data_IF_010300290223
#
_entry.id   IF_010300290223
#
_cell.length_a   1.000
_cell.length_b   1.000
_cell.length_c   1.000
_cell.angle_alpha   90.00
_cell.angle_beta   90.00
_cell.angle_gamma   90.00
#
_symmetry.space_group_name_H-M   'P 1'
#
loop_
_entity.id
_entity.type
_entity.pdbx_description
1 polymer ?
#
# COMPACT_ATOMS: atom_id res chain seq x y z
N UNK A 1 -35.56 -27.17 -0.92
CA UNK A 1 -34.93 -26.39 -2.09
C UNK A 1 -33.64 -25.20 -1.77
N UNK A 2 -32.75 -25.41 -1.79
CA UNK A 2 -31.72 -24.18 -0.86
C UNK A 2 -31.78 -22.87 -1.28
N UNK A 3 -32.72 -22.25 -0.37
CA UNK A 3 -32.81 -21.11 -0.26
C UNK A 3 -31.58 -19.54 0.26
N UNK A 4 -30.90 -20.62 0.62
CA UNK A 4 -29.99 -19.76 0.38
C UNK A 4 -28.83 -19.52 -0.90
N UNK A 5 -28.72 -20.91 -1.51
CA UNK A 5 -28.49 -20.62 -2.95
C UNK A 5 -29.30 -19.61 -4.15
N UNK A 6 -30.70 -19.63 -3.77
CA UNK A 6 -31.15 -18.90 -4.22
C UNK A 6 -31.71 -17.36 -4.12
N UNK A 7 -31.23 -16.89 -2.73
CA UNK A 7 -30.96 -15.61 -2.32
C UNK A 7 -29.44 -14.83 -3.12
N UNK A 8 -28.35 -15.63 -2.74
CA UNK A 8 -26.83 -15.41 -3.23
C UNK A 8 -27.33 -15.42 -5.16
N UNK A 9 -27.39 -16.61 -5.32
CA UNK A 9 -28.29 -16.33 -7.27
C UNK A 9 -29.12 -14.82 -7.43
N UNK A 10 -30.15 -15.00 -6.74
CA UNK A 10 -31.01 -13.25 -6.34
C UNK A 10 -30.09 -12.09 -7.26
N UNK A 11 -29.49 -12.18 -5.65
CA UNK A 11 -28.91 -10.72 -5.49
C UNK A 11 -27.61 -10.80 -6.18
N UNK A 12 -26.93 -11.82 -6.37
CA UNK A 12 -25.57 -11.82 -7.29
C UNK A 12 -25.97 -11.46 -8.77
N UNK A 13 -27.48 -11.83 -9.58
CA UNK A 13 -28.02 -11.64 -10.77
C UNK A 13 -28.45 -10.28 -10.56
N UNK A 14 -29.02 -9.58 -9.97
CA UNK A 14 -29.76 -8.38 -9.21
C UNK A 14 -28.59 -6.99 -9.17
N UNK A 15 -27.41 -6.96 -8.54
CA UNK A 15 -26.07 -6.37 -8.75
C UNK A 15 -25.27 -6.73 -9.98
N UNK A 16 -25.01 -7.79 -10.59
CA UNK A 16 -24.92 -7.80 -12.37
C UNK A 16 -25.95 -6.81 -13.00
N UNK A 17 -27.36 -7.04 -12.89
CA UNK A 17 -27.66 -6.39 -13.78
C UNK A 17 -27.76 -4.67 -13.20
N UNK A 18 -27.77 -4.19 -12.48
CA UNK A 18 -27.65 -3.14 -12.05
C UNK A 18 -26.17 -2.29 -12.89
N UNK A 19 -25.12 -3.40 -12.77
CA UNK A 19 -24.04 -2.66 -13.26
C UNK A 19 -24.03 -3.40 -14.62
N UNK A 20 -24.94 -3.93 -15.39
CA UNK A 20 -24.83 -3.88 -16.60
C UNK A 20 -25.38 -2.49 -17.78
N UNK A 21 -26.90 -2.00 -16.80
CA UNK A 21 -27.61 -1.15 -17.20
C UNK A 21 -27.01 0.08 -17.05
N UNK A 22 -26.00 0.42 -15.51
CA UNK A 22 -25.65 1.29 -15.65
C UNK A 22 -24.55 2.05 -16.70
N UNK A 23 -23.93 0.95 -17.44
CA UNK A 23 -22.49 0.58 -18.40
C UNK A 23 -23.64 1.05 -19.74
N UNK A 24 -24.46 0.23 -19.82
CA UNK A 24 -25.68 0.61 -21.05
C UNK A 24 -26.02 1.43 -21.45
N UNK A 25 -26.68 2.18 -20.51
CA UNK A 25 -27.50 3.52 -20.45
C UNK A 25 -26.83 4.64 -20.30
N UNK A 26 -26.98 5.81 -20.85
CA UNK A 26 -26.43 7.16 -20.55
C UNK A 26 -26.67 7.64 -19.17
N UNK A 27 -26.02 8.54 -18.85
CA UNK A 27 -26.20 8.92 -17.38
C UNK A 27 -27.37 9.59 -17.32
N UNK A 28 -28.16 10.17 -18.57
CA UNK A 28 -29.26 11.17 -18.08
C UNK A 28 -30.45 10.35 -19.57
N UNK A 29 -30.96 9.49 -19.31
CA UNK A 29 -32.00 9.52 -20.25
C UNK A 29 -32.74 10.63 -21.56
N UNK A 30 -32.98 10.74 -22.39
CA UNK A 30 -33.19 11.48 -22.92
C UNK A 30 -35.21 12.02 -22.66
N UNK A 31 -35.44 13.14 -22.17
CA UNK A 31 -36.62 13.50 -21.94
C UNK A 31 -37.60 12.91 -22.30
N UNK A 32 -38.03 12.45 -24.03
CA UNK A 32 -39.05 11.63 -24.61
C UNK A 32 -38.83 10.25 -24.10
N UNK A 33 -37.84 9.55 -22.91
CA UNK A 33 -37.67 8.76 -22.44
C UNK A 33 -37.52 8.58 -20.42
N UNK A 34 -38.78 9.67 -20.29
CA UNK A 34 -38.35 10.24 -18.98
C UNK A 34 -37.47 10.55 -18.39
N UNK A 35 -36.33 11.29 -18.45
CA UNK A 35 -35.35 11.94 -18.11
C UNK A 35 -34.84 11.68 -17.05
N UNK A 36 -34.96 10.11 -16.40
CA UNK A 36 -34.02 9.71 -15.22
C UNK A 36 -33.00 9.53 -15.44
N UNK A 37 -32.32 9.92 -14.19
CA UNK A 37 -30.65 10.10 -14.11
C UNK A 37 -30.05 8.36 -13.64
N UNK A 38 -29.91 7.47 -14.12
CA UNK A 38 -29.17 6.43 -13.79
C UNK A 38 -27.96 6.43 -13.45
N UNK A 39 -27.38 5.74 -12.15
CA UNK A 39 -26.37 5.79 -11.18
C UNK A 39 -26.41 6.86 -10.12
N UNK A 40 -27.59 7.54 -9.98
CA UNK A 40 -28.13 8.39 -8.52
C UNK A 40 -27.77 7.87 -7.23
N UNK A 41 -27.70 6.18 -7.49
CA UNK A 41 -27.23 5.54 -6.01
C UNK A 41 -25.81 4.32 -6.89
N UNK A 42 -24.89 5.06 -7.53
CA UNK A 42 -23.84 4.16 -7.80
C UNK A 42 -22.99 3.92 -6.78
N UNK A 43 -23.21 4.86 -5.55
CA UNK A 43 -21.90 5.35 -4.60
C UNK A 43 -22.09 4.46 -3.93
N UNK A 44 -23.48 4.29 -3.33
CA UNK A 44 -24.21 3.59 -2.34
C UNK A 44 -23.99 2.04 -2.51
N UNK A 45 -24.12 1.61 -3.67
CA UNK A 45 -24.71 0.31 -4.36
C UNK A 45 -22.69 -0.07 -4.29
N UNK A 46 -21.87 0.83 -4.87
CA UNK A 46 -20.52 0.33 -4.88
C UNK A 46 -19.71 0.29 -3.54
N UNK A 47 -20.35 1.25 -2.80
CA UNK A 47 -19.70 0.76 -1.72
C UNK A 47 -20.84 -0.31 -0.60
N UNK A 48 -21.67 -0.58 -1.05
CA UNK A 48 -22.54 -2.26 -0.31
C UNK A 48 -21.02 -3.14 -1.17
N UNK A 49 -20.86 -3.29 -2.25
CA UNK A 49 -19.82 -4.06 -2.57
C UNK A 49 -18.47 -4.22 -2.65
N UNK A 50 -18.14 -3.15 -2.02
CA UNK A 50 -16.98 -2.96 -1.48
C UNK A 50 -17.05 -3.61 -0.24
N UNK A 51 -17.92 -2.90 1.15
CA UNK A 51 -18.00 -3.66 2.04
C UNK A 51 -18.40 -5.52 1.81
N UNK A 52 -18.99 -5.97 1.06
CA UNK A 52 -18.83 -7.29 0.65
C UNK A 52 -17.91 -7.67 0.33
N UNK A 53 -17.24 -7.38 -0.67
CA UNK A 53 -15.56 -7.39 -0.59
C UNK A 53 -14.30 -7.29 0.58
N UNK A 54 -14.72 -6.73 1.45
CA UNK A 54 -13.80 -6.45 2.38
C UNK A 54 -14.44 -7.44 3.61
N UNK A 55 -15.58 -7.78 3.99
CA UNK A 55 -15.99 -9.12 4.41
C UNK A 55 -15.43 -10.51 3.91
N UNK A 56 -15.56 -10.83 2.65
CA UNK A 56 -14.87 -11.59 2.02
C UNK A 56 -13.85 -12.29 1.99
N UNK A 57 -13.27 -11.19 1.96
CA UNK A 57 -11.55 -10.65 2.08
C UNK A 57 -11.33 -11.69 3.52
N UNK A 58 -11.76 -10.91 4.66
CA UNK A 58 -11.46 -11.63 6.18
C UNK A 58 -11.86 -12.99 6.03
N UNK A 59 -13.20 -13.75 5.87
CA UNK A 59 -13.05 -14.76 5.92
C UNK A 59 -12.28 -15.53 4.87
N UNK A 60 -11.90 -15.07 3.46
CA UNK A 60 -10.92 -15.85 3.24
C UNK A 60 -9.56 -16.14 4.02
N UNK A 61 -9.26 -15.34 4.65
CA UNK A 61 -8.56 -15.65 5.79
C UNK A 61 -8.52 -16.58 7.17
N UNK A 62 -9.81 -16.39 7.38
CA UNK A 62 -10.34 -17.45 8.37
C UNK A 62 -10.34 -18.80 8.04
N UNK A 63 -10.94 -18.60 6.43
CA UNK A 63 -10.98 -20.21 5.99
C UNK A 63 -9.81 -20.92 5.73
N UNK A 64 -8.95 -19.95 5.86
CA UNK A 64 -7.27 -20.77 5.50
C UNK A 64 -6.62 -21.18 7.09
N UNK A 65 -6.84 -20.04 7.93
CA UNK A 65 -6.75 -20.32 9.21
C UNK A 65 -7.69 -21.60 9.37
N UNK A 66 -9.14 -21.77 9.41
CA UNK A 66 -9.69 -22.63 9.97
C UNK A 66 -9.29 -24.03 9.47
N UNK A 67 -9.06 -24.29 8.08
CA UNK A 67 -8.83 -25.82 7.29
C UNK A 67 -7.55 -25.83 7.68
N UNK A 68 -6.58 -25.47 7.51
CA UNK A 68 -5.02 -25.99 7.69
C UNK A 68 -5.02 -25.82 9.24
N UNK A 69 -5.89 -25.08 10.16
CA UNK A 69 -5.87 -24.79 11.61
C UNK A 69 -6.00 -26.31 12.35
N UNK A 70 -7.28 -26.72 11.73
CA UNK A 70 -7.96 -28.05 11.69
C UNK A 70 -7.03 -29.40 11.63
N UNK A 71 -6.70 -29.26 10.16
CA UNK A 71 -5.34 -30.48 9.86
C UNK A 71 -3.95 -30.54 11.01
N UNK A 72 -3.91 -29.31 11.13
CA UNK A 72 -3.20 -29.58 12.18
C UNK A 72 -3.21 -29.74 13.91
N UNK A 73 -4.32 -29.11 14.28
CA UNK A 73 -5.24 -30.03 15.56
C UNK A 73 -5.32 -31.42 15.17
N UNK A 74 -6.18 -32.22 14.57
CA UNK A 74 -6.35 -33.48 14.03
C UNK A 74 -4.90 -33.83 13.85
N UNK A 75 -4.54 -33.43 13.68
CA UNK A 75 -2.78 -34.17 12.84
C UNK A 75 -3.77 -35.01 11.11
N UNK A 76 -4.24 -34.22 10.69
CA UNK A 76 -4.88 -35.08 9.43
C UNK A 76 -3.95 -35.50 8.33
N UNK A 77 -3.61 -35.75 7.24
CA UNK A 77 -3.38 -35.61 6.02
C UNK A 77 -2.44 -34.67 5.64
N UNK A 78 -1.42 -34.92 6.03
CA UNK A 78 -0.42 -33.38 5.04
C UNK A 78 -0.37 -32.26 6.21
N UNK A 79 -0.42 -32.32 7.57
CA UNK A 79 -0.83 -31.16 8.66
C UNK A 79 1.18 -30.86 8.47
N UNK A 80 1.68 -31.35 8.33
CA UNK A 80 3.53 -30.70 8.27
C UNK A 80 3.15 -29.75 7.44
N UNK A 81 2.44 -29.68 6.39
CA UNK A 81 2.78 -28.52 5.10
C UNK A 81 1.40 -27.61 5.81
N UNK A 82 0.65 -27.92 6.65
CA UNK A 82 -0.25 -27.06 7.01
C UNK A 82 0.39 -25.91 8.15
N UNK A 83 1.42 -27.00 8.59
CA UNK A 83 2.06 -26.57 9.79
C UNK A 83 2.88 -25.32 9.42
N UNK A 84 3.93 -25.33 8.60
CA UNK A 84 4.54 -24.76 7.85
C UNK A 84 4.32 -23.69 7.48
N UNK A 85 2.69 -23.87 6.88
CA UNK A 85 2.44 -22.97 5.60
C UNK A 85 1.82 -21.27 7.46
N UNK A 86 1.03 -22.26 8.11
CA UNK A 86 0.77 -21.23 9.61
C UNK A 86 1.69 -20.87 10.02
N UNK A 87 2.80 -21.28 10.28
CA UNK A 87 3.88 -21.26 11.22
C UNK A 87 4.94 -20.11 10.10
N UNK A 88 4.64 -19.88 8.82
CA UNK A 88 5.35 -18.94 8.03
C UNK A 88 4.52 -17.70 7.87
N UNK A 89 3.00 -17.70 7.79
CA UNK A 89 1.95 -16.66 8.10
C UNK A 89 2.26 -15.97 9.12
N UNK A 90 1.80 -16.65 10.35
CA UNK A 90 2.46 -15.55 11.83
C UNK A 90 3.74 -15.58 11.61
N UNK A 91 4.96 -15.85 11.09
CA UNK A 91 5.98 -15.11 11.09
C UNK A 91 6.37 -13.92 10.46
N UNK A 92 5.79 -13.94 9.28
CA UNK A 92 5.73 -13.24 8.16
C UNK A 92 4.22 -11.61 8.96
N UNK A 93 3.91 -11.92 9.39
CA UNK A 93 2.74 -10.46 9.64
C UNK A 93 3.61 -10.57 10.91
N UNK A 94 4.41 -10.94 12.12
CA UNK A 94 4.54 -10.66 12.93
C UNK A 94 6.24 -9.67 12.75
N UNK A 95 7.36 -10.07 11.84
CA UNK A 95 7.74 -9.64 10.88
C UNK A 95 7.69 -7.88 10.22
N UNK A 96 6.21 -8.20 9.18
CA UNK A 96 6.35 -7.30 8.66
C UNK A 96 5.30 -6.38 9.61
N UNK A 97 4.18 -6.15 10.80
CA UNK A 97 4.26 -5.67 11.37
C UNK A 97 4.94 -4.95 12.47
N UNK A 98 6.41 -5.85 12.96
CA UNK A 98 7.19 -4.88 13.62
C UNK A 98 7.87 -3.99 12.51
N UNK A 99 8.45 -4.53 11.42
CA UNK A 99 9.24 -3.58 10.06
C UNK A 99 8.32 -2.40 10.22
N UNK A 100 7.08 -2.36 9.93
CA UNK A 100 5.96 -1.04 9.65
C UNK A 100 6.21 -0.36 11.09
N UNK A 101 5.72 -1.16 11.93
CA UNK A 101 6.09 0.06 13.07
C UNK A 101 7.26 0.80 13.72
N UNK A 102 8.15 -0.40 13.68
CA UNK A 102 9.28 0.50 13.72
C UNK A 102 9.97 1.64 12.62
N UNK A 103 9.66 1.40 11.23
CA UNK A 103 9.88 2.46 10.57
C UNK A 103 8.79 3.76 10.71
N UNK A 104 7.36 3.51 11.26
CA UNK A 104 6.69 4.90 11.63
C UNK A 104 7.13 5.69 13.06
N UNK A 105 7.63 4.67 13.88
CA UNK A 105 8.25 5.55 14.97
C UNK A 105 9.77 6.28 14.61
N UNK A 106 10.58 5.55 14.17
CA UNK A 106 11.53 6.73 13.43
C UNK A 106 11.25 7.58 12.65
N UNK A 107 10.17 7.94 11.74
CA UNK A 107 9.93 8.57 11.05
C UNK A 107 9.06 9.71 11.71
N UNK A 108 8.12 9.35 12.74
CA UNK A 108 7.60 10.23 13.82
C UNK A 108 8.28 10.97 14.94
N UNK A 109 9.47 10.67 15.36
CA UNK A 109 10.52 11.30 16.02
C UNK A 109 11.43 12.27 15.86
N UNK A 110 11.69 12.23 13.91
CA UNK A 110 11.90 12.91 12.93
C UNK A 110 10.79 14.40 12.38
N UNK A 111 9.58 13.71 12.30
CA UNK A 111 8.60 14.54 12.06
C UNK A 111 8.20 15.52 12.94
N UNK A 112 8.49 15.18 14.63
CA UNK A 112 7.74 16.19 15.64
C UNK A 112 9.52 17.00 15.78
N UNK A 113 10.03 16.96 15.00
CA UNK A 113 11.61 17.66 15.18
C UNK A 113 11.32 18.91 14.34
N UNK A 114 10.63 18.20 12.65
CA UNK A 114 10.26 19.05 11.66
C UNK A 114 8.94 20.22 11.95
N UNK A 115 8.08 20.08 12.86
CA UNK A 115 6.89 20.22 13.31
C UNK A 115 7.84 21.12 14.47
N UNK A 116 8.64 21.32 15.11
CA UNK A 116 9.69 22.50 16.09
C UNK A 116 9.81 23.61 15.13
N UNK A 117 10.84 22.41 13.87
CA UNK A 117 11.63 24.24 13.27
C UNK A 117 10.37 24.45 12.47
N UNK A 118 9.07 24.01 11.99
CA UNK A 118 8.38 24.53 11.06
C UNK A 118 7.36 25.48 12.11
N UNK A 119 7.03 25.40 13.63
CA UNK A 119 6.66 26.44 14.18
C UNK A 119 7.95 27.34 14.74
N UNK A 120 9.11 27.23 14.65
CA UNK A 120 10.19 28.38 14.65
C UNK A 120 9.91 29.76 13.00
N UNK A 121 10.00 29.08 11.75
CA UNK A 121 9.56 29.70 11.10
C UNK A 121 7.99 30.95 11.41
N UNK A 122 6.91 29.96 11.85
CA UNK A 122 5.54 30.16 11.37
C UNK A 122 5.50 31.45 12.72
N UNK A 123 6.56 31.58 13.43
CA UNK A 123 6.50 32.80 14.57
C UNK A 123 6.75 34.77 14.32
N UNK A 124 8.07 33.65 13.15
CA UNK A 124 8.66 35.27 12.07
C UNK A 124 7.78 35.62 11.31
N UNK A 125 6.68 34.44 10.67
CA UNK A 125 6.21 34.80 9.85
C UNK A 125 4.39 35.37 10.52
N UNK A 126 4.18 34.87 11.83
CA UNK A 126 3.11 35.78 12.24
C UNK A 126 2.87 37.01 12.61
N UNK A 127 4.58 36.90 13.30
CA UNK A 127 5.07 38.55 13.68
C UNK A 127 5.15 39.45 12.60
N UNK A 128 5.55 39.16 11.66
CA UNK A 128 5.05 39.95 10.30
C UNK A 128 3.69 40.81 10.04
N UNK A 129 3.06 39.77 10.22
CA UNK A 129 1.45 40.23 9.65
C UNK A 129 0.62 41.16 10.60
N UNK A 130 1.06 40.54 12.46
CA UNK A 130 0.08 40.88 13.20
C UNK A 130 1.21 41.95 14.11
N UNK A 131 2.51 42.28 14.30
CA UNK A 131 3.14 42.74 14.87
C UNK A 131 3.16 43.24 16.36
N UNK A 132 2.58 41.91 17.27
CA UNK A 132 2.17 41.70 18.43
C UNK A 132 3.27 41.27 19.00
N UNK A 133 4.33 42.04 19.66
CA UNK A 133 5.06 41.50 20.22
C UNK A 133 5.20 41.02 21.59
N UNK A 134 3.99 40.82 22.15
CA UNK A 134 3.81 39.63 23.64
C UNK A 134 3.44 38.33 23.12
N UNK A 135 2.87 38.66 21.91
CA UNK A 135 2.38 37.42 21.28
C UNK A 135 3.75 36.44 20.91
N UNK A 136 4.83 37.16 20.28
CA UNK A 136 6.49 37.07 19.60
C UNK A 136 6.72 36.15 21.22
N UNK A 137 6.51 37.07 22.21
CA UNK A 137 7.73 36.55 23.16
C UNK A 137 7.19 35.18 23.48
N UNK A 138 5.93 35.28 24.27
CA UNK A 138 5.10 33.97 24.49
C UNK A 138 5.75 32.43 23.57
N UNK A 139 5.26 33.13 22.17
CA UNK A 139 5.21 31.53 21.40
C UNK A 139 7.18 31.36 21.20
N UNK A 140 7.58 32.18 21.21
CA UNK A 140 9.62 32.06 21.63
C UNK A 140 10.09 31.31 23.02
N UNK A 141 9.67 31.40 23.63
CA UNK A 141 9.54 30.92 25.25
C UNK A 141 8.86 29.76 25.19
N UNK A 142 8.01 29.20 24.52
CA UNK A 142 7.24 27.77 23.94
C UNK A 142 8.02 26.83 23.14
N UNK A 143 8.70 27.40 22.14
CA UNK A 143 9.62 27.14 21.41
C UNK A 143 10.97 26.76 21.61
N UNK A 144 11.37 27.43 22.79
CA UNK A 144 12.64 27.39 23.51
C UNK A 144 12.11 26.38 24.69
N UNK A 145 11.23 26.20 25.48
CA UNK A 145 10.92 24.83 25.82
C UNK A 145 10.75 23.60 24.95
N UNK A 146 10.50 23.75 23.80
CA UNK A 146 9.61 22.40 23.48
C UNK A 146 11.20 21.87 22.72
N UNK A 147 12.62 23.02 22.08
CA UNK A 147 13.37 22.79 21.64
C UNK A 147 14.20 22.03 22.28
N UNK A 148 14.94 22.52 24.07
CA UNK A 148 15.36 21.93 24.89
C UNK A 148 15.05 20.65 25.21
N UNK A 149 13.89 20.22 25.10
CA UNK A 149 13.29 19.30 25.61
C UNK A 149 13.46 18.00 24.56
N UNK A 150 13.11 18.68 23.40
CA UNK A 150 13.27 17.52 22.59
C UNK A 150 14.76 17.28 21.93
N UNK A 151 15.99 18.51 22.49
CA UNK A 151 17.02 18.03 22.28
C UNK A 151 17.51 17.22 23.62
N UNK A 152 17.00 17.23 24.81
CA UNK A 152 17.74 16.67 25.31
C UNK A 152 17.00 15.12 25.39
N UNK A 153 15.59 15.05 25.12
CA UNK A 153 15.40 13.60 25.61
C UNK A 153 15.83 12.66 24.32
N UNK A 154 17.01 13.12 23.26
CA UNK A 154 17.70 12.14 23.10
C UNK A 154 19.08 11.81 22.90
N UNK A 155 19.41 11.90 24.53
CA UNK A 155 20.38 11.32 25.37
C UNK A 155 21.05 10.20 25.76
N UNK A 156 19.63 9.45 25.45
CA UNK A 156 19.51 8.09 26.53
C UNK A 156 18.38 7.46 25.46
N UNK A 157 19.16 6.33 24.59
CA UNK A 157 18.35 5.37 23.92
C UNK A 157 18.79 5.15 22.53
N UNK A 158 20.24 5.06 22.52
CA UNK A 158 20.87 4.21 21.10
C UNK A 158 21.41 2.93 22.05
N UNK A 159 20.20 1.95 22.27
CA UNK A 159 21.02 0.91 22.94
C UNK A 159 21.76 0.09 21.71
N UNK A 160 22.83 0.35 21.72
CA UNK A 160 24.00 -0.60 21.11
C UNK A 160 23.82 -2.03 20.62
N UNK A 161 23.51 -2.14 19.59
CA UNK A 161 23.89 -3.86 18.88
C UNK A 161 24.96 -4.32 19.39
N UNK A 162 25.61 -5.22 19.65
CA UNK A 162 26.99 -6.16 19.22
C UNK A 162 27.75 -5.45 18.28
N UNK A 163 29.20 -4.70 18.20
CA UNK A 163 29.71 -4.63 17.26
C UNK A 163 29.48 -3.22 15.99
N UNK A 164 28.36 -2.58 16.71
CA UNK A 164 28.63 -1.15 16.23
C UNK A 164 29.40 -0.18 15.96
N UNK A 165 30.54 -0.57 17.40
CA UNK A 165 31.56 1.08 17.50
C UNK A 165 32.29 0.53 16.14
N UNK A 166 32.68 -0.24 15.61
CA UNK A 166 33.60 -0.33 14.95
C UNK A 166 32.91 -0.14 13.31
N UNK A 167 31.62 -0.31 12.71
CA UNK A 167 31.58 0.36 11.74
C UNK A 167 31.50 1.52 11.46
N UNK A 168 31.98 1.88 10.45
CA UNK A 168 32.45 3.53 9.57
C UNK A 168 31.32 4.19 9.35
N UNK A 169 30.15 4.05 9.10
CA UNK A 169 28.99 4.61 8.81
C UNK A 169 28.27 5.01 9.43
N UNK A 170 28.46 4.17 11.23
CA UNK A 170 27.18 4.53 12.36
C UNK A 170 27.95 5.38 12.98
N UNK A 171 29.51 5.31 12.83
CA UNK A 171 30.54 6.75 13.58
C UNK A 171 30.46 7.55 12.75
N UNK A 172 30.08 8.09 11.10
CA UNK A 172 30.02 8.80 10.94
C UNK A 172 28.60 9.71 11.27
N UNK A 173 27.73 8.76 10.66
CA UNK A 173 26.00 9.09 11.16
C UNK A 173 25.93 9.89 12.70
N UNK A 174 26.49 9.00 13.43
CA UNK A 174 26.72 9.28 14.88
C UNK A 174 27.20 10.31 15.26
N UNK A 175 28.25 11.03 14.66
CA UNK A 175 28.78 12.08 14.69
C UNK A 175 28.33 13.27 14.20
N UNK A 176 27.73 13.19 13.17
CA UNK A 176 27.23 14.30 12.16
C UNK A 176 25.91 14.60 12.88
N UNK A 177 24.70 13.57 13.48
CA UNK A 177 24.04 13.60 14.19
C UNK A 177 24.28 14.76 16.10
N UNK A 178 25.61 14.24 16.58
CA UNK A 178 26.05 15.26 17.74
C UNK A 178 26.27 15.88 17.34
N UNK A 179 27.45 16.41 16.05
CA UNK A 179 27.78 18.09 15.68
C UNK A 179 26.51 18.63 15.41
N UNK A 180 25.13 18.27 15.22
CA UNK A 180 24.12 19.25 14.71
C UNK A 180 23.40 19.49 15.81
N UNK A 181 23.38 18.47 16.75
CA UNK A 181 22.76 18.37 18.56
C UNK A 181 23.06 19.64 18.77
N UNK A 182 24.46 19.91 19.22
CA UNK A 182 25.52 20.84 19.59
C UNK A 182 25.46 22.24 19.58
N UNK A 183 25.10 22.26 17.84
CA UNK A 183 25.06 23.38 17.35
C UNK A 183 23.44 24.04 17.45
N UNK A 184 22.52 23.31 17.72
CA UNK A 184 21.06 23.58 17.99
C UNK A 184 21.15 23.95 19.61
N UNK A 185 21.74 23.25 20.14
CA UNK A 185 21.55 23.61 21.41
C UNK A 185 22.31 24.57 21.41
N UNK A 186 23.98 24.98 21.13
CA UNK A 186 24.23 26.48 20.96
C UNK A 186 23.42 27.76 20.65
N UNK A 187 22.71 27.07 19.34
CA UNK A 187 21.90 28.43 18.93
C UNK A 187 20.95 28.77 19.82
N UNK A 188 20.41 27.72 20.45
CA UNK A 188 18.81 27.54 21.52
C UNK A 188 19.49 28.77 22.42
N UNK A 189 20.92 28.35 23.40
CA UNK A 189 21.07 29.21 24.63
C UNK A 189 21.26 30.29 23.70
N UNK A 190 21.80 30.88 23.08
CA UNK A 190 22.39 32.36 22.68
C UNK A 190 20.93 33.28 22.59
N UNK A 191 19.75 32.17 21.67
CA UNK A 191 18.53 32.99 21.62
C UNK A 191 17.70 33.02 23.17
N UNK A 192 17.76 32.16 24.07
CA UNK A 192 17.46 32.55 25.10
C UNK A 192 17.93 33.30 26.15
N UNK A 193 19.43 33.78 25.81
CA UNK A 193 20.06 34.85 26.55
C UNK A 193 19.20 36.03 26.12
N UNK A 194 19.58 36.05 24.72
CA UNK A 194 18.60 37.47 24.13
C UNK A 194 16.98 37.53 24.38
N UNK A 195 16.46 36.65 24.69
CA UNK A 195 15.10 36.42 25.36
C UNK A 195 14.74 36.52 26.48
N UNK A 196 15.99 36.48 27.53
CA UNK A 196 16.25 37.11 28.95
C UNK A 196 16.15 38.36 29.03
N UNK A 197 17.16 39.36 28.19
CA UNK A 197 17.67 39.96 28.21
C UNK A 197 16.37 41.10 27.02
N UNK A 198 15.29 40.80 26.81
CA UNK A 198 14.38 41.73 26.13
C UNK A 198 14.61 41.56 24.86
N UNK A 199 15.85 41.37 24.13
CA UNK A 199 16.55 41.73 22.61
C UNK A 199 16.04 41.34 21.73
N UNK A 200 14.41 40.47 21.67
CA UNK A 200 13.70 39.57 21.21
C UNK A 200 13.61 40.09 19.22
N UNK A 201 13.69 41.49 18.89
CA UNK A 201 13.03 42.18 17.77
C UNK A 201 14.82 41.76 17.29
N UNK A 202 16.09 42.15 17.55
CA UNK A 202 16.97 41.62 17.39
C UNK A 202 17.53 39.99 16.58
N UNK A 203 16.39 39.43 16.81
CA UNK A 203 16.93 38.17 17.24
C UNK A 203 16.15 37.12 16.29
N UNK A 204 15.26 37.85 15.18
CA UNK A 204 14.24 37.51 14.03
C UNK A 204 15.19 36.70 13.16
N UNK A 205 16.43 36.53 12.66
CA UNK A 205 16.90 35.78 11.96
C UNK A 205 17.07 34.72 12.26
N UNK A 206 17.82 34.66 13.91
CA UNK A 206 17.71 33.61 14.96
C UNK A 206 17.11 31.85 14.96
N UNK A 207 15.62 32.77 14.85
CA UNK A 207 14.51 31.54 14.48
C UNK A 207 14.77 31.05 13.28
N UNK A 208 15.07 31.54 12.10
CA UNK A 208 15.09 30.99 10.52
C UNK A 208 16.88 30.08 11.42
N UNK A 209 17.42 30.38 11.89
CA UNK A 209 18.98 29.62 12.37
C UNK A 209 18.39 28.68 13.14
N UNK A 210 18.10 28.47 14.17
CA UNK A 210 16.94 27.88 14.86
C UNK A 210 16.51 26.55 14.34
N UNK A 211 15.58 27.16 13.68
CA UNK A 211 14.49 25.94 12.38
C UNK A 211 15.84 25.36 11.54
N UNK A 212 16.52 25.52 10.96
CA UNK A 212 17.74 25.35 9.96
C UNK A 212 18.45 24.37 10.99
N UNK A 213 18.54 24.56 12.24
CA UNK A 213 19.59 23.49 12.72
C UNK A 213 18.79 22.54 13.22
N UNK A 214 17.59 22.84 13.87
CA UNK A 214 16.79 21.11 13.99
C UNK A 214 15.97 20.66 13.16
N UNK A 215 16.15 21.25 11.79
CA UNK A 215 15.58 20.31 10.75
C UNK A 215 17.07 19.83 10.21
N UNK A 216 18.18 20.11 9.95
CA UNK A 216 19.42 19.06 10.03
C UNK A 216 19.34 18.32 11.18
N UNK A 217 19.02 18.21 12.57
CA UNK A 217 18.66 17.57 13.25
C UNK A 217 17.69 16.30 13.38
N UNK A 218 16.78 16.61 12.71
CA UNK A 218 15.88 15.63 12.28
C UNK A 218 16.10 14.98 11.53
N UNK A 219 16.83 15.64 9.69
CA UNK A 219 17.38 14.95 8.99
C UNK A 219 18.28 13.21 10.05
N UNK A 220 19.76 13.78 10.86
CA UNK A 220 20.81 13.18 10.78
C UNK A 220 20.15 12.53 12.04
N UNK A 221 19.13 12.84 12.80
CA UNK A 221 18.27 11.64 13.31
C UNK A 221 17.80 10.46 12.62
N UNK A 222 16.68 10.64 11.70
CA UNK A 222 16.26 10.03 10.81
C UNK A 222 17.39 8.64 9.88
N UNK A 223 19.05 9.68 9.79
CA UNK A 223 19.61 8.69 9.04
C UNK A 223 20.10 7.99 9.92
N UNK A 224 20.47 8.44 11.33
CA UNK A 224 21.13 7.59 11.86
C UNK A 224 19.83 6.26 12.50
N UNK A 225 18.42 6.52 12.56
CA UNK A 225 17.92 5.55 12.89
C UNK A 225 17.61 4.02 12.05
N UNK A 226 17.79 4.91 10.61
CA UNK A 226 17.69 4.09 9.67
C UNK A 226 18.93 3.24 9.47
N UNK A 227 19.82 3.70 9.67
CA UNK A 227 21.38 3.07 10.13
C UNK A 227 21.40 2.03 10.84
N UNK A 228 20.89 2.06 11.83
CA UNK A 228 20.68 1.19 12.83
C UNK A 228 19.66 0.22 13.09
N UNK A 229 18.88 0.82 12.33
CA UNK A 229 17.28 0.02 11.48
C UNK A 229 17.83 -1.01 10.94
N UNK A 230 18.72 -1.01 9.50
CA UNK A 230 18.98 -2.11 8.49
C UNK A 230 20.03 -2.66 9.35
N UNK A 231 20.64 -2.65 10.59
CA UNK A 231 21.51 -3.67 11.02
C UNK A 231 20.73 -4.82 12.01
N UNK A 232 19.29 -4.51 12.19
CA UNK A 232 18.54 -5.19 13.48
C UNK A 232 18.13 -6.52 12.65
N UNK A 233 18.19 -7.24 13.38
CA UNK A 233 18.03 -8.93 13.53
C UNK A 233 16.25 -9.01 12.65
N UNK A 234 15.46 -8.21 13.12
CA UNK A 234 13.99 -8.04 12.23
C UNK A 234 14.38 -7.57 10.66
N UNK A 235 14.88 -6.50 10.38
CA UNK A 235 15.41 -6.20 9.04
C UNK A 235 16.04 -7.27 8.29
N UNK A 236 16.30 -7.83 8.85
CA UNK A 236 17.51 -8.79 8.00
C UNK A 236 16.85 -9.98 7.27
N UNK A 237 15.66 -10.35 8.64
CA UNK A 237 14.66 -11.70 8.77
C UNK A 237 13.87 -11.07 7.22
N UNK A 238 13.46 -9.76 7.30
CA UNK A 238 11.98 -9.23 6.60
C UNK A 238 13.08 -9.06 5.39
N UNK A 239 13.76 -8.67 4.93
CA UNK A 239 14.56 -8.89 3.71
C UNK A 239 14.98 -10.31 3.38
N UNK A 240 15.63 -11.11 4.02
CA UNK A 240 15.52 -12.17 3.92
C UNK A 240 13.98 -13.04 3.16
N UNK A 241 12.77 -13.01 4.01
CA UNK A 241 11.83 -13.53 3.75
C UNK A 241 11.28 -12.66 2.51
N UNK A 242 11.34 -10.94 2.06
CA UNK A 242 10.62 -11.00 1.15
C UNK A 242 11.37 -10.81 -0.23
N UNK A 243 12.34 -9.88 0.01
CA UNK A 243 13.30 -10.11 -0.91
C UNK A 243 14.06 -11.40 -1.57
N UNK A 244 14.42 -12.53 -0.55
CA UNK A 244 15.11 -13.60 -1.10
C UNK A 244 13.99 -14.85 -0.99
N UNK A 245 12.94 -14.73 -0.74
CA UNK A 245 11.80 -15.78 -0.74
C UNK A 245 10.14 -15.05 -1.69
N UNK A 246 9.67 -14.44 -1.17
CA UNK A 246 8.62 -13.98 -1.36
C UNK A 246 8.86 -13.43 -3.19
N UNK A 247 9.47 -12.14 -3.12
CA UNK A 247 10.38 -11.79 -4.76
C UNK A 247 10.15 -12.75 -5.34
N UNK A 248 10.59 -13.64 -5.47
CA UNK A 248 11.45 -14.57 -6.55
C UNK A 248 10.47 -15.87 -6.31
N UNK A 249 9.58 -15.97 -5.71
CA UNK A 249 8.41 -16.71 -6.07
C UNK A 249 7.17 -16.22 -6.33
N UNK A 250 7.02 -15.19 -6.49
CA UNK A 250 6.09 -14.07 -6.93
C UNK A 250 6.05 -13.88 -8.36
N UNK A 251 7.72 -13.72 -8.82
CA UNK A 251 8.12 -13.22 -10.20
C UNK A 251 8.10 -14.89 -10.88
N UNK A 252 8.50 -16.03 -10.54
CA UNK A 252 8.17 -17.38 -11.15
C UNK A 252 6.90 -17.92 -11.55
N UNK A 253 5.82 -17.34 -10.48
CA UNK A 253 4.39 -17.95 -10.64
C UNK A 253 3.96 -16.74 -11.85
N UNK A 254 4.61 -15.38 -11.75
CA UNK A 254 4.12 -14.49 -12.99
C UNK A 254 5.10 -15.04 -14.19
N UNK A 255 6.32 -15.47 -14.05
CA UNK A 255 6.93 -15.80 -15.39
C UNK A 255 6.15 -16.86 -15.90
N UNK A 256 5.65 -18.37 -14.85
CA UNK A 256 5.12 -18.80 -15.66
C UNK A 256 3.74 -19.02 -15.98
N UNK A 257 2.82 -18.31 -15.41
CA UNK A 257 1.39 -17.37 -15.79
C UNK A 257 1.93 -16.90 -17.36
N UNK A 258 2.86 -15.57 -17.76
CA UNK A 258 3.11 -15.48 -18.88
C UNK A 258 3.55 -16.65 -19.82
N UNK A 259 4.31 -17.00 -19.40
CA UNK A 259 4.66 -18.39 -20.20
C UNK A 259 3.61 -19.18 -20.88
N UNK A 260 2.22 -19.60 -20.04
CA UNK A 260 1.17 -20.31 -20.01
C UNK A 260 0.16 -19.91 -21.48
N UNK A 261 0.35 -18.50 -20.67
CA UNK A 261 -0.47 -17.52 -21.46
C UNK A 261 -0.09 -17.51 -23.11
N UNK A 262 1.57 -17.62 -23.10
CA UNK A 262 1.78 -17.60 -24.51
C UNK A 262 1.73 -18.53 -25.59
N UNK A 263 1.62 -19.99 -24.29
CA UNK A 263 1.55 -21.05 -25.04
C UNK A 263 0.08 -21.39 -25.65
N UNK A 264 -1.04 -20.92 -24.45
CA UNK A 264 -1.89 -20.81 -24.85
C UNK A 264 -2.29 -20.20 -25.97
N UNK A 265 -2.02 -19.21 -26.33
CA UNK A 265 -2.49 -18.28 -27.29
C UNK A 265 -1.91 -18.34 -28.65
N UNK A 266 -0.63 -18.91 -28.72
CA UNK A 266 0.30 -19.96 -29.80
C UNK A 266 -0.78 -20.94 -29.92
N UNK A 267 -0.85 -21.82 -29.23
CA UNK A 267 -2.04 -23.03 -29.46
C UNK A 267 -3.45 -22.19 -30.06
N UNK A 268 -3.78 -21.51 -29.80
CA UNK A 268 -5.40 -21.01 -29.99
C UNK A 268 -5.37 -19.69 -31.24
N UNK A 269 -4.51 -19.66 -31.55
CA UNK A 269 -4.22 -18.79 -33.04
C UNK A 269 -2.71 -19.50 -34.54
N UNK A 270 -2.94 -21.18 -33.67
CA UNK A 270 -2.18 -21.45 -34.93
C UNK A 270 -3.14 -21.82 -36.18
N UNK A 271 -2.64 -21.07 -36.86
CA UNK A 271 -3.70 -20.82 -38.31
C UNK A 271 -4.77 -22.03 -38.21
N UNK A 272 -5.36 -22.01 -38.71
CA UNK A 272 -6.22 -23.27 -38.71
C UNK A 272 -7.58 -22.71 -39.55
N UNK A 273 -8.08 -21.17 -39.69
CA UNK A 273 -9.13 -20.79 -40.56
C UNK A 273 -8.58 -19.33 -40.80
N UNK A 274 -9.64 -18.38 -41.46
CA UNK A 274 -9.25 -17.59 -42.04
C UNK A 274 -9.46 -16.24 -40.74
N UNK A 275 -9.99 -16.86 -39.88
CA UNK A 275 -10.52 -15.63 -38.26
C UNK A 275 -9.34 -15.74 -37.61
N UNK A 276 -8.65 -17.12 -37.29
CA UNK A 276 -6.97 -16.95 -36.70
C UNK A 276 -6.27 -16.19 -37.48
N UNK A 277 -5.81 -16.47 -38.56
CA UNK A 277 -5.21 -15.55 -39.33
C UNK A 277 -5.33 -13.87 -38.99
N UNK A 278 -6.94 -13.35 -39.14
CA UNK A 278 -7.34 -11.92 -38.51
C UNK A 278 -6.64 -11.43 -37.27
N UNK A 279 -6.79 -12.61 -36.39
CA UNK A 279 -6.94 -12.13 -35.13
C UNK A 279 -5.59 -12.16 -34.32
N UNK A 280 -4.74 -12.95 -35.51
CA UNK A 280 -3.29 -13.27 -35.12
C UNK A 280 -2.17 -11.95 -35.85
N UNK A 281 -2.83 -11.51 -36.99
CA UNK A 281 -2.21 -10.01 -37.83
C UNK A 281 -3.01 -9.14 -36.86
N UNK A 282 -3.62 -8.71 -35.82
CA UNK A 282 -4.08 -8.06 -35.00
C UNK A 282 -3.34 -8.31 -33.45
N UNK A 283 -3.36 -8.92 -33.50
CA UNK A 283 -2.28 -9.26 -32.50
C UNK A 283 -0.99 -8.59 -32.36
N UNK A 284 -0.14 -8.82 -33.73
CA UNK A 284 0.79 -8.20 -34.26
C UNK A 284 1.26 -6.98 -34.27
N UNK A 285 0.60 -6.51 -34.87
CA UNK A 285 0.08 -4.97 -35.43
C UNK A 285 0.10 -4.27 -33.49
N UNK A 286 -0.81 -5.04 -32.85
CA UNK A 286 -0.74 -4.73 -31.82
C UNK A 286 0.46 -4.26 -30.40
N UNK A 287 1.44 -5.41 -30.57
CA UNK A 287 2.45 -6.03 -30.14
C UNK A 287 3.57 -4.71 -30.67
N UNK A 288 3.85 -4.77 -32.08
CA UNK A 288 4.64 -4.08 -32.61
C UNK A 288 3.72 -1.93 -32.43
N UNK A 289 2.86 -1.91 -32.18
CA UNK A 289 2.70 -0.55 -31.43
C UNK A 289 2.59 -0.64 -29.59
N UNK A 290 2.89 -1.27 -29.24
CA UNK A 290 3.27 -1.72 -27.70
C UNK A 290 4.77 -1.46 -27.42
N UNK A 291 5.51 -1.90 -27.82
CA UNK A 291 6.87 -1.77 -28.33
C UNK A 291 7.76 -0.51 -28.47
N UNK A 292 8.85 -0.03 -28.29
CA UNK A 292 9.36 1.29 -28.70
C UNK A 292 9.88 0.81 -30.25
N UNK A 293 9.73 -0.01 -30.65
CA UNK A 293 10.04 -0.89 -32.15
C UNK A 293 9.30 0.05 -33.19
N UNK A 294 7.89 0.70 -33.03
CA UNK A 294 7.58 1.49 -34.10
C UNK A 294 8.05 2.98 -34.69
N UNK A 295 9.55 3.04 -34.06
CA UNK A 295 9.80 4.41 -34.67
C UNK A 295 10.60 3.91 -35.61
N UNK A 296 11.22 2.87 -35.94
CA UNK A 296 12.04 2.24 -37.47
C UNK A 296 11.14 1.79 -38.44
N UNK A 297 9.92 1.73 -38.10
CA UNK A 297 8.89 0.95 -39.04
C UNK A 297 8.25 2.08 -39.36
N UNK A 298 7.09 2.93 -38.94
CA UNK A 298 5.97 3.56 -38.93
C UNK A 298 5.82 4.26 -37.82
N UNK A 299 5.58 5.56 -37.82
CA UNK A 299 5.16 6.43 -36.78
C UNK A 299 3.60 6.71 -36.66
N UNK A 300 2.72 6.01 -37.52
CA UNK A 300 1.43 5.42 -37.42
C UNK A 300 0.87 4.29 -36.64
N UNK A 301 1.69 3.15 -36.17
CA UNK A 301 1.42 2.25 -35.36
C UNK A 301 0.72 2.14 -34.16
N UNK A 302 1.44 3.17 -33.52
CA UNK A 302 0.30 3.51 -31.89
C UNK A 302 -1.04 3.91 -32.37
N UNK A 303 -1.12 4.75 -33.00
CA UNK A 303 -2.37 5.52 -33.51
C UNK A 303 -3.05 3.92 -34.05
N UNK A 304 -2.91 3.64 -34.70
CA UNK A 304 -3.83 2.11 -35.21
C UNK A 304 -3.71 1.34 -34.20
N UNK A 305 -2.66 0.68 -33.49
CA UNK A 305 -3.17 -0.04 -32.12
C UNK A 305 -3.74 0.59 -31.40
N UNK A 306 -4.29 1.95 -31.07
CA UNK A 306 -4.86 3.03 -30.15
C UNK A 306 -6.50 2.36 -30.61
N UNK A 307 -6.96 2.84 -32.08
CA UNK A 307 -8.05 2.45 -32.71
C UNK A 307 -8.52 1.33 -32.27
N UNK A 308 -7.98 0.02 -32.82
CA UNK A 308 -7.98 -0.71 -32.60
C UNK A 308 -8.46 -1.86 -30.72
N UNK A 309 -7.98 -1.09 -29.92
CA UNK A 309 -8.13 -1.18 -28.69
C UNK A 309 -9.38 -0.32 -27.99
N UNK A 310 -9.82 0.60 -28.56
CA UNK A 310 -10.56 1.42 -28.13
C UNK A 310 -11.91 1.36 -28.58
N UNK A 311 -12.06 0.62 -30.18
CA UNK A 311 -13.21 0.27 -30.77
C UNK A 311 -13.64 -0.59 -30.57
N UNK A 312 -13.15 -1.45 -31.87
CA UNK A 312 -13.60 -3.49 -31.14
C UNK A 312 -12.95 -4.08 -30.16
N UNK A 313 -12.31 -3.51 -29.59
CA UNK A 313 -11.50 -4.50 -28.15
C UNK A 313 -12.22 -3.89 -27.44
N UNK A 314 -12.71 -2.69 -27.08
CA UNK A 314 -13.64 -2.03 -25.99
C UNK A 314 -14.66 -2.75 -25.96
N UNK A 315 -15.64 -3.47 -27.11
CA UNK A 315 -16.66 -3.51 -27.13
C UNK A 315 -16.49 -5.28 -26.57
N UNK A 316 -15.39 -6.13 -26.85
CA UNK A 316 -15.19 -7.07 -25.99
C UNK A 316 -14.31 -7.30 -24.58
N UNK A 317 -13.91 -6.28 -24.48
CA UNK A 317 -13.27 -6.13 -22.87
C UNK A 317 -14.52 -5.33 -22.21
N UNK A 318 -15.67 -4.63 -22.53
CA UNK A 318 -17.02 -4.11 -21.86
C UNK A 318 -17.46 -5.54 -21.49
N UNK A 319 -17.74 -6.48 -22.71
CA UNK A 319 -18.22 -7.78 -21.70
C UNK A 319 -17.85 -8.67 -20.63
N UNK A 320 -16.50 -8.76 -20.97
CA UNK A 320 -15.48 -9.33 -20.04
C UNK A 320 -15.46 -9.03 -18.90
N UNK A 321 -15.40 -7.40 -18.81
CA UNK A 321 -15.39 -6.18 -17.22
C UNK A 321 -16.63 -7.06 -16.17
N UNK A 322 -18.03 -6.89 -17.45
CA UNK A 322 -19.03 -7.34 -17.24
C UNK A 322 -19.35 -8.39 -16.42
N UNK A 323 -18.52 -9.85 -17.35
CA UNK A 323 -18.63 -11.18 -16.53
C UNK A 323 -18.01 -11.59 -15.27
N UNK A 324 -16.56 -10.48 -15.26
CA UNK A 324 -15.93 -11.32 -13.86
C UNK A 324 -16.03 -9.92 -12.78
N UNK A 325 -17.18 -8.98 -12.74
CA UNK A 325 -17.97 -8.16 -11.84
C UNK A 325 -19.36 -9.31 -11.77
N UNK A 326 -19.59 -9.76 -12.17
CA UNK A 326 -20.86 -10.96 -12.01
C UNK A 326 -20.10 -11.80 -10.96
N UNK A 327 -19.12 -12.61 -11.47
CA UNK A 327 -18.63 -13.63 -10.91
C UNK A 327 -17.61 -13.96 -9.68
N UNK A 328 -17.33 -12.22 -9.62
CA UNK A 328 -16.35 -11.81 -8.08
C UNK A 328 -17.52 -12.04 -7.59
N UNK A 329 -18.94 -11.01 -7.58
CA UNK A 329 -20.04 -11.04 -6.46
C UNK A 329 -20.38 -12.06 -5.76
N UNK A 330 -21.04 -13.24 -7.34
CA UNK A 330 -21.12 -14.66 -7.17
C UNK A 330 -20.20 -15.31 -6.07
N UNK A 331 -18.70 -15.16 -6.11
CA UNK A 331 -17.90 -16.03 -5.64
C UNK A 331 -17.83 -15.06 -4.25
N UNK A 332 -17.67 -13.89 -3.60
CA UNK A 332 -17.82 -13.10 -2.64
C UNK A 332 -19.06 -13.59 -1.76
N UNK A 333 -20.26 -13.55 -2.40
CA UNK A 333 -21.58 -13.79 -1.83
C UNK A 333 -21.75 -15.44 -1.46
N UNK A 334 -21.05 -16.07 -1.91
CA UNK A 334 -21.34 -17.28 -1.84
C UNK A 334 -20.00 -18.16 -0.78
N UNK A 335 -19.16 -17.26 -0.80
CA UNK A 335 -18.01 -17.40 0.55
C UNK A 335 -18.80 -16.78 1.53
N UNK A 336 -19.24 -15.99 1.59
CA UNK A 336 -20.07 -15.54 2.84
C UNK A 336 -21.24 -16.04 3.46
N UNK A 337 -21.60 -16.97 2.88
CA UNK A 337 -22.94 -17.69 3.22
C UNK A 337 -22.52 -19.31 3.55
N UNK A 338 -21.14 -19.25 3.31
CA UNK A 338 -20.38 -20.61 3.65
C UNK A 338 -21.12 -21.73 3.44
N UNK A 339 -21.03 -22.17 1.72
CA UNK A 339 -21.54 -23.01 1.09
C UNK A 339 -20.28 -23.88 0.51
N UNK A 340 -19.94 -23.20 0.75
CA UNK A 340 -18.42 -24.06 0.41
C UNK A 340 -18.14 -25.64 1.12
N UNK A 341 -18.83 -25.13 2.44
CA UNK A 341 -18.03 -25.73 3.73
C UNK A 341 -18.74 -27.50 3.68
N UNK A 342 -19.97 -27.67 3.09
CA UNK A 342 -20.51 -29.24 2.88
C UNK A 342 -19.54 -30.38 2.41
N UNK A 343 -18.72 -29.87 1.59
CA UNK A 343 -17.73 -30.85 1.05
C UNK A 343 -16.74 -31.78 1.76
N UNK A 344 -16.62 -30.75 3.09
CA UNK A 344 -15.64 -31.59 4.12
C UNK A 344 -16.14 -32.37 5.24
N UNK A 345 -17.46 -32.14 5.09
CA UNK A 345 -18.26 -32.59 6.62
C UNK A 345 -18.75 -33.93 5.74
N UNK A 346 -19.08 -34.52 4.27
CA UNK A 346 -19.41 -35.52 3.95
C UNK A 346 -18.19 -37.17 4.06
N UNK A 347 -17.40 -36.52 4.01
CA UNK A 347 -15.82 -37.27 3.96
C UNK A 347 -15.61 -38.02 4.87
N UNK A 348 -16.37 -36.75 6.58
CA UNK A 348 -15.86 -37.97 7.92
C UNK A 348 -16.87 -39.05 8.15
N UNK A 349 -18.23 -39.44 7.15
CA UNK A 349 -19.06 -40.51 7.08
C UNK A 349 -18.81 -41.44 6.29
N UNK A 350 -17.93 -41.34 5.16
CA UNK A 350 -17.23 -42.65 4.09
C UNK A 350 -15.73 -43.18 4.96
N UNK A 351 -15.63 -42.47 5.81
CA UNK A 351 -14.42 -42.94 6.61
C UNK A 351 -14.53 -43.95 7.28
N UNK A 352 -15.51 -44.02 8.33
CA UNK A 352 -16.06 -45.04 9.29
C UNK A 352 -16.70 -46.61 8.66
N UNK A 353 -16.55 -46.57 7.29
CA UNK A 353 -17.51 -47.72 7.10
C UNK A 353 -16.59 -48.80 5.76
N UNK A 354 -15.33 -48.79 6.38
CA UNK A 354 -14.17 -49.79 5.98
C UNK A 354 -13.43 -50.56 7.04
#
# INVERSE_FOLDING_TARGET
MNYRKAIISLFTFAGGVYFFLEFLLPAKLPPSLGGYEFGKYHTEISRGFIAIGSVAFGLGLFNLLYVHGLKVIFKRRGFLNSLALLVSMFLMMYVAVHEWVTDEMNNSDAENLRMIALFSKRIVDDYRADNDKERLSKRAHLLLSEVKKALKADDLEISQPVDMKSDKGYAVSLREYNTAIKEAEGIASDLQEKLDSGVIFSSLSDFSRISKSINSVAAYKRNLSSYLYDRTLIKRIYDFLYKGVFIPLGSAMFSLLGFYIISAGYRAFRIRNTESVLMMVAAVVVMLGQIPFYVWISSSLPSLRLWLLEVPSAAAFRAIKFGAAIASLYMAVRMWFSIESTSFADKVEDGKSG
#
